data_IF_762978715557
#
_entry.id   IF_762978715557
#
_cell.length_a   1.000
_cell.length_b   1.000
_cell.length_c   1.000
_cell.angle_alpha   90.00
_cell.angle_beta   90.00
_cell.angle_gamma   90.00
#
_symmetry.space_group_name_H-M   'P 1'
#
loop_
_entity.id
_entity.type
_entity.pdbx_description
1 polymer ?
#
# COMPACT_ATOMS: atom_id res chain seq x y z
N UNK A 1 -7.10 -5.43 -0.09
CA UNK A 1 -8.45 -4.58 -0.32
C UNK A 1 -8.22 -3.74 -1.44
N UNK A 2 -9.25 -3.63 -2.05
CA UNK A 2 -9.28 -2.41 -2.82
C UNK A 2 -10.30 -1.05 -2.29
N UNK A 3 -10.01 -0.28 -1.97
CA UNK A 3 -10.76 1.47 -1.53
C UNK A 3 -10.77 1.59 -2.99
N UNK A 4 -12.55 2.19 -3.51
CA UNK A 4 -12.82 2.54 -4.45
C UNK A 4 -12.58 4.26 -3.99
N UNK A 5 -12.19 4.86 -5.56
CA UNK A 5 -12.01 6.28 -5.22
C UNK A 5 -11.40 6.50 -6.37
N UNK A 6 -11.05 7.84 -7.08
CA UNK A 6 -11.02 7.91 -8.29
C UNK A 6 -9.12 8.84 -7.70
N UNK A 7 -7.90 8.07 -8.13
CA UNK A 7 -7.90 6.71 -8.60
C UNK A 7 -8.45 5.45 -7.23
N UNK A 8 -8.49 4.64 -7.72
CA UNK A 8 -8.83 3.94 -6.85
C UNK A 8 -6.72 3.46 -5.36
N UNK A 9 -7.10 2.86 -4.54
CA UNK A 9 -5.91 2.77 -3.57
C UNK A 9 -6.44 0.86 -3.39
N UNK A 10 -5.29 0.32 -3.50
CA UNK A 10 -4.79 -1.06 -3.57
C UNK A 10 -4.42 -0.99 -2.32
N UNK A 11 -4.83 -2.26 -1.08
CA UNK A 11 -4.51 -2.26 0.40
C UNK A 11 -3.65 -3.78 0.25
N UNK A 12 -2.71 -4.21 0.90
CA UNK A 12 -2.06 -5.64 1.38
C UNK A 12 -2.63 -5.77 3.26
N UNK A 13 -3.42 -5.92 3.99
CA UNK A 13 -3.78 -5.78 5.14
C UNK A 13 -2.93 -7.41 5.76
N UNK A 14 -3.00 -8.34 4.98
CA UNK A 14 -2.49 -9.37 5.62
C UNK A 14 -2.14 -10.39 4.41
N UNK A 15 -0.96 -11.15 4.86
CA UNK A 15 -0.61 -11.85 3.95
C UNK A 15 0.16 -13.41 5.18
N UNK A 16 -0.35 -14.29 4.78
CA UNK A 16 -0.13 -15.72 5.98
C UNK A 16 0.42 -16.85 4.88
N UNK A 17 1.28 -17.41 5.24
CA UNK A 17 1.98 -18.56 4.50
C UNK A 17 2.20 -19.85 5.99
N UNK A 18 1.78 -20.74 5.08
CA UNK A 18 2.18 -21.96 6.28
C UNK A 18 3.36 -21.94 6.92
N UNK A 19 3.54 -22.46 7.90
CA UNK A 19 5.43 -21.94 8.45
C UNK A 19 5.99 -23.21 7.59
N UNK A 20 5.23 -24.24 7.32
CA UNK A 20 5.94 -25.39 6.57
C UNK A 20 6.51 -25.21 4.99
N UNK A 21 5.62 -24.16 4.69
CA UNK A 21 5.82 -23.23 3.04
C UNK A 21 6.71 -22.04 3.11
N UNK A 22 6.84 -21.80 3.81
CA UNK A 22 8.10 -20.29 4.07
C UNK A 22 8.96 -20.62 3.50
N UNK A 23 9.81 -19.67 2.64
CA UNK A 23 11.01 -19.28 1.86
C UNK A 23 10.86 -20.55 0.78
N UNK A 24 9.76 -20.72 -0.05
CA UNK A 24 9.25 -21.08 -1.37
C UNK A 24 8.81 -20.51 -2.72
N UNK A 25 8.83 -18.97 -1.63
CA UNK A 25 8.29 -17.76 -2.39
C UNK A 25 6.82 -17.57 -2.34
N UNK A 26 5.86 -18.82 -1.97
CA UNK A 26 4.37 -17.92 -2.25
C UNK A 26 4.10 -16.95 -1.24
N UNK A 27 4.75 -16.08 -0.41
CA UNK A 27 4.80 -14.96 -0.09
C UNK A 27 4.71 -14.01 -0.52
N UNK A 28 5.26 -14.20 -2.08
CA UNK A 28 6.05 -13.08 -3.36
C UNK A 28 4.90 -13.29 -4.04
N UNK A 29 4.67 -14.62 -4.33
CA UNK A 29 3.98 -14.59 -4.98
C UNK A 29 2.28 -14.11 -4.90
N UNK A 30 1.75 -14.42 -3.82
CA UNK A 30 0.61 -13.51 -3.21
C UNK A 30 0.51 -12.05 -3.73
N UNK A 31 1.44 -11.36 -2.93
CA UNK A 31 1.90 -10.06 -3.07
C UNK A 31 2.05 -9.76 -4.61
N UNK A 32 2.48 -10.09 -5.54
CA UNK A 32 2.87 -10.01 -6.65
C UNK A 32 1.20 -10.56 -7.60
N UNK A 33 0.80 -11.37 -7.49
CA UNK A 33 -0.87 -11.26 -7.92
C UNK A 33 -1.73 -10.57 -7.14
N UNK A 34 -2.00 -10.16 -5.66
CA UNK A 34 -2.44 -8.81 -5.44
C UNK A 34 -2.13 -7.62 -6.13
N UNK A 35 -0.80 -7.19 -6.06
CA UNK A 35 -0.36 -6.13 -7.10
C UNK A 35 -0.97 -5.90 -8.59
N UNK A 36 -0.83 -7.15 -8.98
CA UNK A 36 -1.80 -7.56 -10.98
C UNK A 36 -3.04 -7.17 -10.73
N UNK A 37 -3.83 -7.54 -9.37
CA UNK A 37 -5.27 -7.75 -9.50
C UNK A 37 -5.37 -5.96 -9.49
N UNK A 38 -4.83 -5.51 -8.49
CA UNK A 38 -5.02 -4.31 -8.33
C UNK A 38 -4.82 -3.26 -8.92
N UNK A 39 -3.38 -3.29 -10.33
CA UNK A 39 -3.54 -2.55 -11.55
C UNK A 39 -4.33 -3.12 -11.99
N UNK A 40 -4.82 -4.19 -12.44
CA UNK A 40 -6.09 -4.27 -13.49
C UNK A 40 -7.50 -3.63 -13.13
N UNK A 41 -7.36 -3.38 -11.66
CA UNK A 41 -8.77 -2.46 -11.25
C UNK A 41 -8.76 -1.11 -10.85
N UNK A 42 -7.29 -0.59 -11.98
CA UNK A 42 -7.18 0.61 -11.64
C UNK A 42 -6.60 1.48 -10.36
N UNK A 43 -5.85 0.71 -9.71
CA UNK A 43 -5.28 1.30 -8.62
C UNK A 43 -3.79 2.00 -9.24
N UNK A 44 -3.34 3.07 -8.99
CA UNK A 44 -2.38 3.83 -9.13
C UNK A 44 -1.44 3.77 -8.09
N UNK A 45 -1.89 3.45 -6.82
CA UNK A 45 -1.08 2.97 -5.44
C UNK A 45 -1.13 2.06 -4.62
N UNK A 46 -0.78 1.47 -4.08
CA UNK A 46 -0.86 0.10 -3.20
C UNK A 46 -0.20 0.65 -1.72
N UNK A 47 -0.58 0.18 -0.45
CA UNK A 47 -0.09 0.04 0.33
C UNK A 47 0.11 -1.07 0.91
N UNK A 48 0.70 -1.26 2.03
CA UNK A 48 0.78 -2.30 3.00
C UNK A 48 1.00 -1.85 4.71
N UNK A 49 0.87 -2.41 5.33
CA UNK A 49 0.64 -2.11 7.28
C UNK A 49 2.19 -3.47 7.32
N UNK A 50 3.02 -3.12 7.87
CA UNK A 50 3.91 -4.19 8.60
C UNK A 50 4.39 -4.01 9.94
N UNK A 51 4.45 -4.73 10.83
CA UNK A 51 4.91 -4.79 12.19
C UNK A 51 6.59 -4.36 12.38
N UNK A 52 7.01 -3.95 13.04
CA UNK A 52 8.29 -3.06 12.86
C UNK A 52 9.53 -4.16 13.06
N UNK A 53 9.10 -4.93 14.08
CA UNK A 53 9.81 -6.51 14.10
C UNK A 53 9.76 -7.62 13.48
N UNK A 54 9.12 -7.02 12.17
CA UNK A 54 8.37 -8.37 11.52
C UNK A 54 9.70 -8.02 9.94
N UNK A 55 11.08 -8.29 10.04
CA UNK A 55 11.88 -8.33 9.01
C UNK A 55 11.52 -8.82 8.01
N UNK A 56 11.38 -10.06 7.90
CA UNK A 56 11.00 -11.34 6.66
C UNK A 56 10.05 -10.76 5.99
N UNK A 57 9.09 -9.90 6.29
CA UNK A 57 7.88 -9.00 5.24
C UNK A 57 8.48 -7.99 5.22
N UNK A 58 9.09 -6.86 5.84
CA UNK A 58 9.86 -5.95 5.69
C UNK A 58 10.42 -5.70 4.29
N UNK A 59 12.02 -6.96 4.23
CA UNK A 59 12.53 -7.34 3.11
C UNK A 59 11.34 -7.98 1.98
N UNK A 60 10.71 -8.62 2.06
CA UNK A 60 10.00 -8.97 1.43
C UNK A 60 8.96 -7.95 0.28
N UNK A 61 8.50 -7.06 1.32
CA UNK A 61 8.00 -5.61 0.49
C UNK A 61 9.15 -4.69 -0.16
N UNK A 62 10.15 -4.53 0.18
CA UNK A 62 11.36 -3.46 -0.04
C UNK A 62 11.79 -4.36 -1.48
N UNK A 63 11.93 -5.56 -1.28
CA UNK A 63 12.70 -6.45 -2.60
C UNK A 63 11.23 -6.38 -3.18
N UNK A 64 10.20 -5.88 -3.33
CA UNK A 64 8.81 -5.79 -4.58
C UNK A 64 8.52 -4.42 -4.78
N UNK A 65 9.39 -3.18 -4.62
CA UNK A 65 9.94 -1.97 -4.86
C UNK A 65 8.44 -1.29 -3.88
N UNK A 66 8.05 -1.66 -2.64
CA UNK A 66 7.62 -0.98 -1.85
C UNK A 66 8.80 -0.57 -0.61
N UNK A 67 8.23 1.07 -0.86
CA UNK A 67 9.25 2.30 0.11
C UNK A 67 8.56 2.52 1.33
N UNK A 68 9.33 2.91 2.77
CA UNK A 68 9.11 3.36 3.78
C UNK A 68 8.07 4.40 3.69
N UNK A 69 6.75 4.81 3.99
CA UNK A 69 6.55 6.28 4.31
C UNK A 69 5.76 6.56 5.45
N UNK A 70 5.71 7.76 5.81
CA UNK A 70 5.68 8.45 7.11
C UNK A 70 3.84 8.95 7.18
N UNK A 71 2.80 7.85 8.07
CA UNK A 71 1.35 8.42 7.92
C UNK A 71 1.19 9.34 7.38
N UNK A 72 1.90 10.57 8.11
CA UNK A 72 1.67 12.00 7.57
C UNK A 72 1.61 12.20 6.23
N UNK A 73 1.82 11.14 5.52
CA UNK A 73 1.82 11.51 3.81
C UNK A 73 0.26 10.64 3.00
N UNK A 74 -0.09 10.04 3.91
CA UNK A 74 -1.33 9.98 3.70
C UNK A 74 -2.68 11.28 3.97
N UNK A 75 -2.23 12.06 4.73
CA UNK A 75 -2.87 13.43 4.81
C UNK A 75 -2.86 14.65 3.69
N UNK A 76 -0.91 14.05 3.01
CA UNK A 76 -0.37 14.84 1.97
C UNK A 76 -1.18 14.91 0.76
N UNK A 77 -1.71 13.41 0.24
CA UNK A 77 -2.39 12.69 -0.79
C UNK A 77 -4.13 12.58 -0.49
N UNK A 78 -4.16 12.78 0.22
CA UNK A 78 -5.96 12.45 0.38
C UNK A 78 -6.85 13.55 1.42
N UNK A 79 -5.72 14.34 2.01
CA UNK A 79 -6.41 15.47 3.10
C UNK A 79 -6.97 14.97 4.12
N UNK A 80 -8.15 15.72 3.91
CA UNK A 80 -9.64 15.42 4.90
C UNK A 80 -9.87 13.74 4.74
N UNK A 81 -9.63 13.31 3.23
CA UNK A 81 -10.07 11.81 3.43
C UNK A 81 -9.04 11.10 3.77
N UNK A 82 -7.27 11.34 3.98
CA UNK A 82 -6.78 10.91 4.74
C UNK A 82 -7.23 9.98 6.00
N UNK A 83 -7.93 10.74 7.00
CA UNK A 83 -8.63 9.68 8.24
C UNK A 83 -9.00 8.81 7.97
N UNK A 84 -9.77 8.90 7.00
CA UNK A 84 -11.13 7.85 6.24
C UNK A 84 -10.33 6.45 5.95
N UNK A 85 -9.62 6.90 5.07
CA UNK A 85 -8.38 6.05 4.51
C UNK A 85 -7.39 5.18 5.42
N UNK A 86 -6.78 5.95 6.43
CA UNK A 86 -5.96 5.18 7.69
C UNK A 86 -6.99 4.63 8.47
N UNK A 87 -8.27 5.01 8.98
CA UNK A 87 -9.06 3.94 9.29
C UNK A 87 -9.62 2.39 8.69
N UNK A 88 -10.33 3.25 7.17
CA UNK A 88 -10.37 1.60 6.43
C UNK A 88 -9.42 0.48 6.33
N UNK A 89 -7.90 1.36 6.73
CA UNK A 89 -6.68 0.24 6.84
C UNK A 89 -6.66 0.03 7.81
N UNK A 90 -7.34 -0.04 8.83
CA UNK A 90 -6.85 -0.61 10.23
C UNK A 90 -5.83 -0.54 10.61
N UNK A 91 -4.37 0.78 10.52
CA UNK A 91 -3.44 0.71 10.34
C UNK A 91 -2.41 0.92 12.09
N UNK A 92 -2.52 -0.07 12.78
CA UNK A 92 -1.76 -0.13 14.13
C UNK A 92 -0.87 0.85 14.28
N UNK A 93 -0.61 1.26 15.68
CA UNK A 93 0.26 2.53 15.97
C UNK A 93 1.53 1.64 15.39
N UNK A 94 2.08 0.65 15.76
CA UNK A 94 3.54 0.07 15.63
C UNK A 94 3.65 -0.29 14.36
N UNK A 95 2.67 -0.34 13.55
CA UNK A 95 3.37 -1.21 11.50
C UNK A 95 3.87 0.82 11.11
N UNK A 96 4.82 -0.09 10.51
CA UNK A 96 5.66 1.16 9.47
C UNK A 96 4.40 0.73 8.43
N UNK A 97 4.21 1.59 7.32
CA UNK A 97 3.37 2.08 6.77
C UNK A 97 4.05 1.93 5.31
N UNK A 98 3.59 0.76 4.39
CA UNK A 98 4.91 0.68 3.30
C UNK A 98 3.87 1.44 2.26
N UNK A 99 4.41 1.76 1.14
CA UNK A 99 3.38 1.97 -0.33
C UNK A 99 4.56 1.87 -1.55
N UNK A 100 3.87 1.78 -2.98
CA UNK A 100 4.67 1.25 -3.95
C UNK A 100 3.80 1.89 -4.54
N UNK A 101 3.97 2.59 -5.88
CA UNK A 101 3.42 3.17 -6.88
C UNK A 101 3.43 2.55 -8.08
N UNK A 102 2.72 2.21 -9.02
CA UNK A 102 2.49 1.46 -10.23
C UNK A 102 2.86 2.88 -11.67
N UNK A 103 2.72 3.42 -11.61
CA UNK A 103 3.56 4.72 -12.88
C UNK A 103 4.62 5.46 -11.55
N UNK A 104 5.64 5.94 -12.26
CA UNK A 104 6.78 6.82 -11.96
C UNK A 104 6.00 8.31 -11.81
N UNK A 105 4.99 8.36 -11.11
CA UNK A 105 4.83 9.88 -11.19
C UNK A 105 5.49 10.20 -9.81
N UNK A 106 6.05 11.22 -10.22
CA UNK A 106 6.85 12.13 -8.79
C UNK A 106 5.94 11.85 -7.55
N UNK A 107 6.98 11.86 -6.68
CA UNK A 107 6.04 11.69 -5.25
C UNK A 107 5.52 13.39 -4.88
N UNK A 108 4.99 13.98 -6.42
CA UNK A 108 5.06 15.08 -6.16
C UNK A 108 3.72 15.63 -5.40
N UNK A 109 3.55 16.42 -4.84
CA UNK A 109 2.51 17.55 -4.14
C UNK A 109 1.45 17.66 -4.95
N UNK A 110 0.06 18.10 -4.12
CA UNK A 110 -1.15 17.86 -4.74
C UNK A 110 -1.28 19.04 -5.59
N UNK A 111 -1.16 19.00 -6.76
CA UNK A 111 -1.77 19.96 -7.92
C UNK A 111 -2.96 19.74 -8.84
N UNK A 112 -3.96 20.59 -8.62
CA UNK A 112 -5.02 20.37 -9.88
C UNK A 112 -5.58 19.00 -10.17
N UNK A 113 -6.75 19.51 -8.67
CA UNK A 113 -8.28 19.36 -9.20
C UNK A 113 -8.58 20.34 -9.82
N UNK A 114 -8.95 20.04 -11.15
CA UNK A 114 -9.98 21.71 -11.53
C UNK A 114 -10.95 21.61 -10.91
N UNK A 115 -11.01 22.84 -10.15
CA UNK A 115 -12.76 23.44 -9.71
C UNK A 115 -13.40 23.56 -10.85
N UNK A 116 -14.72 22.61 -10.95
CA UNK A 116 -16.18 22.50 -11.40
C UNK A 116 -16.66 23.79 -11.37
N UNK A 117 -17.35 24.62 -11.89
CA UNK A 117 -17.95 25.80 -11.96
C UNK A 117 -18.99 26.03 -11.55
#
# INVERSE_FOLDING_TARGET
MLFRGTPPIGYVYFVAVDPRARRTGSGRALVQESLRLFRSQGADRVFAAVPKDNDPSMRLFESLGFERVARRVLWQWYRWRGLAVQMRMLLAPHEVLLTRTFTDLPLASPQEVPRAS
#
